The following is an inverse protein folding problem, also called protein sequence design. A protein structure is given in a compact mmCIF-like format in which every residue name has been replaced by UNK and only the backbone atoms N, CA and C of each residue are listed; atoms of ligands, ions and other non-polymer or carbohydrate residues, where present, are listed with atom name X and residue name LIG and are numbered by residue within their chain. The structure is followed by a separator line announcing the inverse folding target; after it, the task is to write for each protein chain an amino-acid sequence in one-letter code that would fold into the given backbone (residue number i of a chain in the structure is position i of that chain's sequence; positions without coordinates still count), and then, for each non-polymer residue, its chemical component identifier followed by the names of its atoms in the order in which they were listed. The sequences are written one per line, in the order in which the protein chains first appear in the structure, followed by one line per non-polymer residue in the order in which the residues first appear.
data_IF_144714556038
#
_entry.id   IF_144714556038
#
_cell.length_a   1.000
_cell.length_b   1.000
_cell.length_c   1.000
_cell.angle_alpha   90.00
_cell.angle_beta   90.00
_cell.angle_gamma   90.00
#
_symmetry.space_group_name_H-M   'P 1'
#
loop_
_entity.id
_entity.type
_entity.pdbx_description
1 polymer ?
#
# COMPACT_ATOMS: atom_id res chain seq x y z
N UNK A 1 2.74 -11.45 12.89
CA UNK A 1 3.90 -11.44 11.69
C UNK A 1 4.78 -11.12 12.51
N UNK A 2 6.60 -11.30 11.57
CA UNK A 2 7.57 -11.34 11.94
C UNK A 2 8.76 -10.04 11.25
N UNK A 3 9.37 -8.94 12.34
CA UNK A 3 10.48 -8.58 11.69
C UNK A 3 12.11 -8.92 11.98
N UNK A 4 12.51 -8.91 10.71
CA UNK A 4 13.94 -9.88 10.89
C UNK A 4 15.08 -8.46 10.52
N UNK A 5 16.02 -8.28 10.92
CA UNK A 5 17.33 -8.22 10.47
C UNK A 5 17.43 -8.13 9.04
N UNK A 6 17.69 -7.74 8.10
CA UNK A 6 18.38 -8.39 6.70
C UNK A 6 20.21 -8.81 6.89
N UNK A 7 20.38 -7.90 7.95
CA UNK A 7 22.09 -8.06 7.86
C UNK A 7 22.32 -9.24 8.80
N UNK A 8 22.11 -9.37 9.35
CA UNK A 8 22.11 -10.87 10.47
C UNK A 8 21.24 -11.92 10.29
N UNK A 9 20.27 -11.53 9.88
CA UNK A 9 18.93 -12.51 10.01
C UNK A 9 18.36 -13.23 10.85
N UNK A 10 18.50 -12.41 12.00
CA UNK A 10 18.10 -12.58 13.60
C UNK A 10 16.63 -11.80 13.37
N UNK A 11 15.54 -12.55 13.72
CA UNK A 11 14.07 -12.31 14.02
C UNK A 11 14.38 -11.23 14.76
N UNK A 12 13.62 -9.94 14.78
CA UNK A 12 14.09 -8.75 16.07
C UNK A 12 12.34 -8.88 16.55
N UNK A 13 11.36 -9.12 16.36
CA UNK A 13 10.60 -9.02 16.41
C UNK A 13 9.11 -9.97 15.93
N UNK A 14 8.39 -10.47 17.37
CA UNK A 14 6.95 -10.63 16.65
C UNK A 14 5.91 -9.63 16.69
N UNK A 15 5.14 -9.42 16.22
CA UNK A 15 3.79 -8.83 15.40
C UNK A 15 2.45 -8.80 16.11
N UNK A 16 2.19 -9.70 17.16
CA UNK A 16 0.77 -9.86 17.46
C UNK A 16 0.02 -8.79 17.72
N UNK A 17 -1.03 -9.36 17.27
CA UNK A 17 -2.53 -8.51 17.47
C UNK A 17 -3.38 -8.58 16.36
N UNK A 18 -3.02 -9.27 15.09
CA UNK A 18 -4.05 -9.55 13.97
C UNK A 18 -5.09 -11.09 13.93
N UNK A 19 -6.25 -10.78 14.44
CA UNK A 19 -6.91 -12.21 14.73
C UNK A 19 -7.17 -13.06 13.03
N UNK A 20 -6.68 -11.78 11.51
CA UNK A 20 -6.86 -12.68 10.56
C UNK A 20 -5.49 -12.64 9.87
N UNK A 21 -5.66 -13.20 8.81
CA UNK A 21 -4.70 -13.11 8.01
C UNK A 21 -3.61 -11.57 7.38
N UNK A 22 -2.56 -11.15 7.35
CA UNK A 22 -2.29 -10.11 7.19
C UNK A 22 -2.30 -9.74 5.36
N UNK A 23 -3.05 -9.02 5.17
CA UNK A 23 -2.67 -9.12 3.57
C UNK A 23 -1.62 -7.69 3.14
N UNK A 24 -1.44 -7.13 3.30
CA UNK A 24 -0.67 -5.95 2.68
C UNK A 24 0.29 -5.46 4.38
N UNK A 25 1.44 -4.96 4.30
CA UNK A 25 2.49 -4.42 4.79
C UNK A 25 3.34 -3.27 3.97
N UNK A 26 3.61 -2.28 4.60
CA UNK A 26 4.58 -1.37 4.36
C UNK A 26 5.01 -0.40 5.62
N UNK A 27 6.24 -0.08 5.12
CA UNK A 27 7.34 0.65 6.26
C UNK A 27 7.27 2.17 6.07
N UNK A 28 7.22 3.36 6.92
CA UNK A 28 7.63 4.35 6.74
C UNK A 28 8.49 4.71 6.50
N UNK A 29 8.67 5.75 5.37
CA UNK A 29 10.13 6.26 4.56
C UNK A 29 11.10 6.29 5.89
N UNK A 30 10.91 6.71 7.14
CA UNK A 30 12.16 6.74 8.05
C UNK A 30 12.25 5.73 8.86
N UNK A 31 11.94 4.22 8.45
CA UNK A 31 11.74 2.76 8.67
C UNK A 31 11.74 2.82 10.37
N UNK A 32 11.00 3.78 11.01
CA UNK A 32 10.54 3.74 12.47
C UNK A 32 9.15 3.20 12.62
N UNK A 33 8.16 3.19 11.69
CA UNK A 33 7.14 2.31 11.85
C UNK A 33 6.95 1.32 10.80
N UNK A 34 5.44 0.46 10.90
CA UNK A 34 5.35 -0.31 10.32
C UNK A 34 3.92 -0.07 10.00
N UNK A 35 3.31 -0.34 8.92
CA UNK A 35 1.67 -0.30 8.78
C UNK A 35 1.50 -1.58 8.48
N UNK A 36 0.40 -2.39 8.85
CA UNK A 36 -0.67 -3.46 8.28
C UNK A 36 -1.83 -3.72 8.10
N UNK A 37 -2.39 -4.58 6.75
CA UNK A 37 -4.06 -4.14 6.76
C UNK A 37 -3.79 -6.29 7.24
N UNK A 38 -5.29 -6.45 7.03
CA UNK A 38 -5.49 -7.82 7.41
C UNK A 38 -7.21 -7.76 7.19
N UNK A 39 -7.32 -9.45 6.76
CA UNK A 39 -8.64 -9.92 6.69
C UNK A 39 -9.55 -9.57 8.00
N UNK A 40 -9.17 -9.72 9.24
CA UNK A 40 -9.68 -8.97 9.98
C UNK A 40 -10.36 -7.43 10.42
N UNK A 41 -10.16 -6.75 9.38
CA UNK A 41 -10.58 -5.76 9.10
C UNK A 41 -10.16 -4.70 9.81
N UNK A 42 -8.87 -4.51 10.08
CA UNK A 42 -8.05 -3.80 10.84
C UNK A 42 -7.06 -3.47 10.50
N UNK A 43 -6.60 -1.94 9.73
CA UNK A 43 -4.76 -1.65 9.92
C UNK A 43 -4.34 -1.63 11.45
N UNK A 44 -3.50 -1.71 11.68
CA UNK A 44 -2.51 -1.96 12.76
C UNK A 44 -1.30 -0.70 12.35
N UNK A 45 -0.39 0.20 13.55
CA UNK A 45 0.76 0.70 13.30
C UNK A 45 1.57 0.40 14.64
N UNK A 46 2.82 0.15 13.87
CA UNK A 46 3.44 -0.89 14.86
C UNK A 46 4.89 0.07 15.02
N UNK A 47 5.52 -0.07 15.97
CA UNK A 47 6.75 1.01 16.41
C UNK A 47 7.85 -0.02 15.48
N UNK A 48 8.54 -0.20 15.07
CA UNK A 48 9.63 -1.07 14.80
C UNK A 48 10.75 -1.11 15.13
N UNK A 49 11.17 -0.40 16.22
CA UNK A 49 12.48 -0.40 16.87
C UNK A 49 12.03 -0.86 18.21
N UNK A 50 10.83 -1.35 18.84
CA UNK A 50 10.17 -1.54 19.82
C UNK A 50 9.20 -2.96 19.25
N UNK A 51 8.67 -2.88 18.44
CA UNK A 51 7.95 -4.49 17.85
C UNK A 51 6.27 -3.85 18.98
N UNK A 52 6.43 -2.60 19.09
CA UNK A 52 5.07 -2.34 19.79
C UNK A 52 4.13 -1.98 19.07
N UNK A 53 2.64 -2.36 19.01
CA UNK A 53 1.75 -1.63 18.51
C UNK A 53 1.87 -0.24 19.26
N UNK A 54 1.30 0.30 17.89
CA UNK A 54 1.18 2.03 18.40
C UNK A 54 -0.20 2.50 17.52
N UNK A 55 -0.56 1.84 17.09
CA UNK A 55 -2.80 2.23 17.01
C UNK A 55 -3.35 1.04 16.10
N UNK A 56 -4.34 0.63 16.47
CA UNK A 56 -5.27 -0.49 15.71
C UNK A 56 -6.72 0.63 15.18
N UNK A 57 -6.50 0.33 14.04
CA UNK A 57 -7.42 1.01 13.55
C UNK A 57 -8.50 0.84 11.77
N UNK A 58 -9.95 0.80 13.06
CA UNK A 58 -10.89 0.37 12.26
C UNK A 58 -11.67 1.59 11.58
N UNK A 59 -11.82 1.15 10.25
CA UNK A 59 -12.14 1.76 9.33
C UNK A 59 -13.22 1.36 8.34
N UNK A 60 -12.86 0.03 8.34
CA UNK A 60 -14.15 -0.36 6.79
C UNK A 60 -14.96 -1.46 7.85
N UNK A 61 -16.11 -1.86 6.69
CA UNK A 61 -16.91 -2.59 6.95
C UNK A 61 -16.98 -4.43 6.60
N UNK A 62 -15.32 -4.56 5.90
CA UNK A 62 -14.95 -5.42 4.99
C UNK A 62 -13.06 -5.97 5.24
N UNK A 63 -12.56 -6.63 4.76
CA UNK A 63 -11.07 -6.80 4.57
C UNK A 63 -10.37 -6.34 4.13
N UNK A 64 -8.81 -5.82 4.44
CA UNK A 64 -8.12 -4.34 4.22
C UNK A 64 -7.25 -5.15 3.32
N UNK A 65 -6.62 -5.32 2.05
CA UNK A 65 -6.18 -5.30 1.05
C UNK A 65 -4.64 -5.20 0.82
N UNK A 66 -4.96 -3.88 0.93
CA UNK A 66 -3.86 -3.18 0.72
C UNK A 66 -3.15 -1.66 1.65
N UNK A 67 -2.30 -1.59 2.11
CA UNK A 67 -1.76 -0.43 2.84
C UNK A 67 -0.18 0.50 2.51
N UNK A 68 -0.74 1.78 2.20
CA UNK A 68 0.21 2.68 2.19
C UNK A 68 0.64 3.73 3.25
N UNK A 69 2.35 4.19 3.46
CA UNK A 69 2.32 5.55 3.96
C UNK A 69 2.66 6.35 3.24
N UNK A 70 2.05 7.90 3.51
CA UNK A 70 2.65 8.41 2.65
C UNK A 70 4.00 9.05 2.89
N UNK A 71 4.56 9.38 1.92
CA UNK A 71 6.27 9.89 1.85
C UNK A 71 6.76 10.60 3.37
N UNK A 72 5.85 11.63 3.80
CA UNK A 72 6.09 12.21 5.30
C UNK A 72 5.53 11.28 6.20
N UNK A 73 4.72 10.18 6.34
CA UNK A 73 4.57 9.54 7.12
C UNK A 73 3.37 9.65 8.26
N UNK A 74 2.63 11.27 7.57
CA UNK A 74 1.90 11.96 8.19
C UNK A 74 0.69 11.07 8.08
N UNK A 75 0.45 10.21 6.89
CA UNK A 75 -1.07 9.64 6.31
C UNK A 75 -0.82 8.00 6.13
N UNK A 76 -1.36 7.26 6.37
CA UNK A 76 -1.55 6.06 5.90
C UNK A 76 -2.74 5.84 4.94
N UNK A 77 -2.67 4.92 3.79
CA UNK A 77 -3.74 4.91 2.80
C UNK A 77 -4.03 3.36 2.91
N UNK A 78 -5.45 2.55 2.78
CA UNK A 78 -5.55 1.39 2.80
C UNK A 78 -6.86 1.53 1.46
N UNK A 79 -6.53 0.22 0.80
CA UNK A 79 -7.52 -0.31 0.17
C UNK A 79 -7.99 -1.62 0.74
N UNK A 80 -9.65 -1.28 0.19
CA UNK A 80 -10.37 -2.73 0.83
C UNK A 80 -11.60 -3.89 -0.07
N UNK A 81 -11.94 -4.50 0.37
CA UNK A 81 -13.03 -4.89 -0.07
C UNK A 81 -14.29 -4.58 -0.32
N UNK A 82 -14.74 -3.63 0.45
CA UNK A 82 -15.84 -2.50 0.57
C UNK A 82 -16.00 -1.57 -0.73
N UNK A 83 -14.80 -1.71 -1.82
CA UNK A 83 -14.25 -1.03 -2.75
C UNK A 83 -13.86 0.65 -2.44
N UNK A 84 -13.59 1.04 -1.57
CA UNK A 84 -13.30 2.22 0.00
C UNK A 84 -11.78 2.26 -0.45
N UNK A 85 -11.29 3.74 -0.44
CA UNK A 85 -9.83 3.63 -0.02
C UNK A 85 -9.92 4.59 1.14
N UNK A 86 -9.90 4.20 2.43
CA UNK A 86 -9.57 4.91 3.65
C UNK A 86 -8.67 5.65 3.81
N UNK A 87 -8.61 7.09 4.81
CA UNK A 87 -7.33 7.96 4.80
C UNK A 87 -7.15 7.95 5.94
N UNK A 88 -6.14 7.76 6.72
CA UNK A 88 -6.02 7.92 8.13
C UNK A 88 -4.93 9.03 8.81
N UNK A 89 -5.07 9.93 9.57
CA UNK A 89 -3.70 10.63 10.40
C UNK A 89 -2.88 9.36 10.76
N UNK A 90 -1.73 9.29 10.97
CA UNK A 90 -0.65 8.36 11.57
C UNK A 90 -0.39 8.86 13.11
N UNK A 91 -0.62 9.77 13.11
CA UNK A 91 -0.23 10.34 14.66
C UNK A 91 -1.23 10.08 15.62
N UNK A 92 -2.64 10.29 15.13
CA UNK A 92 -3.92 10.35 15.64
C UNK A 92 -4.62 9.24 15.86
N UNK A 93 -4.46 8.53 14.76
CA UNK A 93 -5.11 7.04 13.98
C UNK A 93 -6.52 7.79 13.73
N UNK A 94 -6.77 8.94 13.71
CA UNK A 94 -8.11 9.49 13.34
C UNK A 94 -8.47 9.41 11.59
N UNK A 95 -9.37 8.79 11.04
CA UNK A 95 -10.16 8.49 10.12
C UNK A 95 -10.18 10.13 9.41
N UNK A 96 -9.09 10.38 8.25
CA UNK A 96 -9.53 11.89 7.62
C UNK A 96 -10.44 11.21 6.41
N UNK A 97 -10.58 10.37 5.80
CA UNK A 97 -11.54 10.16 4.61
C UNK A 97 -11.97 8.89 4.37
N UNK A 98 -12.72 8.60 3.48
CA UNK A 98 -13.05 7.55 2.26
C UNK A 98 -13.22 8.22 1.26
N UNK A 99 -12.57 7.33 0.36
CA UNK A 99 -12.86 7.64 -1.33
C UNK A 99 -13.54 6.30 -1.90
N UNK A 100 -14.44 7.22 -2.47
CA UNK A 100 -15.85 6.46 -2.69
C UNK A 100 -15.55 6.40 -4.30
N UNK A 101 -16.27 5.58 -5.10
CA UNK A 101 -16.09 5.58 -6.79
C UNK A 101 -15.77 4.35 -7.79
N UNK A 102 -14.67 3.56 -7.01
CA UNK A 102 -14.98 2.12 -7.09
C UNK A 102 -15.77 1.37 -7.31
N UNK A 103 -15.75 0.44 -8.19
CA UNK A 103 -17.26 -0.69 -8.27
C UNK A 103 -16.91 -1.97 -7.62
N UNK A 104 -15.65 -2.08 -7.31
CA UNK A 104 -14.60 -3.24 -7.49
C UNK A 104 -14.00 -3.26 -6.49
N UNK A 105 -13.10 -4.68 -6.24
CA UNK A 105 -12.21 -4.54 -5.00
C UNK A 105 -11.45 -3.50 -4.86
N UNK A 106 -10.39 -3.01 -4.48
CA UNK A 106 -9.38 -2.16 -3.95
C UNK A 106 -8.44 -3.22 -4.06
N UNK A 107 -7.38 -3.16 -4.79
CA UNK A 107 -6.56 -4.30 -4.68
C UNK A 107 -5.15 -3.33 -4.77
N UNK A 108 -4.81 -2.74 -4.92
CA UNK A 108 -3.80 -1.52 -4.43
C UNK A 108 -3.92 0.03 -4.06
N UNK A 109 -3.05 0.40 -3.35
CA UNK A 109 -3.14 1.99 -3.04
C UNK A 109 -1.41 2.59 -3.19
N UNK A 110 -1.33 3.78 -3.72
CA UNK A 110 -0.04 4.29 -3.09
C UNK A 110 0.05 6.15 -3.55
N UNK A 111 1.20 6.18 -2.44
CA UNK A 111 1.03 7.94 -2.38
C UNK A 111 2.56 8.58 -3.31
N UNK A 112 2.33 8.96 -4.43
CA UNK A 112 3.53 9.84 -4.94
C UNK A 112 4.28 10.27 -4.22
N UNK A 113 5.49 9.98 -4.54
CA UNK A 113 6.70 10.96 -4.31
C UNK A 113 6.64 12.36 -3.32
N UNK A 114 5.59 13.21 -3.39
CA UNK A 114 5.69 14.46 -2.72
C UNK A 114 4.53 14.43 -2.30
N UNK A 115 3.72 13.42 -1.81
CA UNK A 115 2.34 13.15 -0.62
C UNK A 115 1.16 13.84 -1.63
N UNK A 116 0.98 14.72 -2.57
CA UNK A 116 0.42 15.23 -2.99
C UNK A 116 -1.07 14.70 -3.58
N UNK A 117 -0.84 13.20 -4.38
CA UNK A 117 -1.64 12.61 -4.85
C UNK A 117 -1.77 11.21 -4.58
N UNK A 118 -2.73 10.54 -4.65
CA UNK A 118 -2.65 8.72 -4.13
C UNK A 118 -3.73 8.60 -5.98
N UNK A 119 -2.88 6.89 -5.52
CA UNK A 119 -3.12 6.39 -6.74
C UNK A 119 -4.03 5.18 -5.98
N UNK A 120 -5.64 4.49 -6.46
CA UNK A 120 -5.56 3.24 -6.08
C UNK A 120 -6.15 2.56 -7.29
N UNK A 121 -5.66 0.85 -6.94
CA UNK A 121 -6.05 0.46 -8.16
C UNK A 121 -7.23 -0.68 -8.22
N UNK A 122 -8.00 -1.18 -9.10
CA UNK A 122 -9.59 -1.75 -8.56
C UNK A 122 -9.78 -3.11 -9.44
N UNK A 123 -10.52 -4.00 -9.02
CA UNK A 123 -10.92 -4.94 -9.80
C UNK A 123 -11.84 -4.50 -11.00
N UNK A 124 -12.41 -3.24 -10.54
CA UNK A 124 -13.22 -2.89 -11.88
C UNK A 124 -12.59 -2.47 -12.88
N UNK A 125 -11.32 -2.88 -13.42
CA UNK A 125 -11.03 -2.52 -14.56
C UNK A 125 -10.25 -0.97 -14.35
N UNK A 126 -10.05 -0.19 -13.23
CA UNK A 126 -9.56 0.97 -13.38
C UNK A 126 -8.63 1.40 -12.14
N UNK A 127 -7.50 2.85 -12.70
CA UNK A 127 -6.83 3.13 -11.72
C UNK A 127 -7.29 4.98 -11.53
N UNK A 128 -7.83 5.11 -10.51
CA UNK A 128 -8.36 6.41 -9.95
C UNK A 128 -7.11 7.18 -9.20
N UNK A 129 -7.06 8.42 -9.70
CA UNK A 129 -5.96 9.01 -8.58
C UNK A 129 -6.56 10.58 -8.40
N UNK A 130 -6.51 10.62 -6.87
CA UNK A 130 -6.76 11.49 -6.06
C UNK A 130 -6.21 12.18 -5.40
N UNK A 131 -6.69 13.54 -4.83
CA UNK A 131 -5.89 14.75 -4.68
C UNK A 131 -5.40 14.22 -3.12
N UNK A 132 -4.45 14.48 -2.72
CA UNK A 132 -4.35 13.64 -1.46
C UNK A 132 -4.68 14.88 -0.04
N UNK A 133 -5.04 16.52 -0.91
CA UNK A 133 -5.34 17.31 0.23
C UNK A 133 -6.96 17.23 0.38
N UNK A 134 -7.41 18.06 -0.54
CA UNK A 134 -9.10 17.48 -0.80
C UNK A 134 -9.84 16.22 -0.49
N UNK A 135 -9.01 15.29 -1.40
CA UNK A 135 -9.57 13.89 -1.63
C UNK A 135 -10.23 13.72 -2.42
N UNK A 136 -10.67 15.36 -3.25
CA UNK A 136 -11.40 14.50 -4.87
C UNK A 136 -10.76 13.73 -5.65
N UNK A 137 -11.50 12.64 -6.41
CA UNK A 137 -10.94 12.10 -7.94
C UNK A 137 -11.12 12.84 -8.71
N UNK A 138 -9.70 12.96 -8.79
CA UNK A 138 -9.11 13.67 -10.13
C UNK A 138 -8.94 13.22 -11.73
N UNK A 139 -8.74 12.00 -11.49
CA UNK A 139 -8.68 11.41 -12.65
C UNK A 139 -9.41 9.72 -13.02
N UNK A 140 -9.75 9.12 -13.81
CA UNK A 140 -10.08 7.81 -13.80
C UNK A 140 -9.43 7.12 -15.08
N UNK A 141 -8.56 6.28 -14.51
CA UNK A 141 -8.07 5.60 -16.01
C UNK A 141 -8.62 4.30 -16.43
N UNK A 142 -9.12 4.01 -17.43
CA UNK A 142 -10.12 3.07 -17.48
C UNK A 142 -9.43 2.18 -18.87
N UNK A 143 -9.92 1.18 -19.04
CA UNK A 143 -9.53 0.07 -20.34
C UNK A 143 -8.39 -0.27 -20.09
N UNK A 144 -7.60 -0.34 -18.45
CA UNK A 144 -6.61 -1.45 -18.18
C UNK A 144 -7.12 -3.17 -18.49
N UNK A 145 -8.12 -3.19 -19.52
CA UNK A 145 -8.40 -5.10 -20.01
C UNK A 145 -8.01 -5.47 -20.55
N UNK A 146 -6.35 -5.14 -20.85
CA UNK A 146 -4.83 -5.49 -22.00
C UNK A 146 -3.97 -6.05 -21.74
N UNK A 147 -3.56 -6.79 -22.23
CA UNK A 147 -1.78 -7.13 -21.94
C UNK A 147 -0.91 -5.89 -21.23
N UNK A 148 -0.49 -6.40 -20.52
CA UNK A 148 0.69 -5.40 -19.66
C UNK A 148 1.45 -4.40 -20.31
N UNK A 149 1.74 -4.99 -21.63
CA UNK A 149 2.89 -4.34 -22.43
C UNK A 149 2.26 -2.98 -23.00
N UNK A 150 0.33 -2.88 -22.94
CA UNK A 150 0.30 -1.68 -23.79
C UNK A 150 -0.67 -0.56 -22.44
N UNK A 151 -0.78 -1.21 -21.53
CA UNK A 151 -1.10 -0.52 -20.51
C UNK A 151 -0.03 0.47 -20.00
N UNK A 152 1.44 -0.04 -19.99
CA UNK A 152 2.56 0.94 -19.53
C UNK A 152 2.55 2.25 -21.02
N UNK A 153 2.84 1.96 -21.70
CA UNK A 153 2.58 3.06 -22.85
C UNK A 153 1.49 4.15 -22.72
N UNK A 154 0.42 3.62 -22.49
CA UNK A 154 -0.95 3.85 -22.65
C UNK A 154 -1.05 4.90 -20.99
N UNK A 155 -0.46 4.46 -20.13
CA UNK A 155 -0.30 5.33 -18.89
C UNK A 155 0.94 6.40 -19.03
N UNK A 156 1.70 6.18 -19.69
CA UNK A 156 2.67 7.14 -20.11
C UNK A 156 2.00 8.43 -20.78
N UNK A 157 1.32 7.67 -22.10
CA UNK A 157 0.67 8.96 -22.83
C UNK A 157 -0.71 9.59 -22.21
N UNK A 158 -1.23 9.03 -21.68
CA UNK A 158 -2.37 9.99 -21.04
C UNK A 158 -2.33 10.44 -19.45
N UNK A 159 -1.62 9.98 -18.78
CA UNK A 159 -1.27 10.22 -17.31
C UNK A 159 0.41 11.53 -17.79
N UNK A 160 0.91 10.85 -18.42
CA UNK A 160 2.38 12.00 -18.61
C UNK A 160 1.80 13.28 -18.93
N UNK A 161 0.81 13.54 -19.92
CA UNK A 161 0.32 14.78 -20.25
C UNK A 161 -0.28 15.83 -19.95
N UNK A 162 -0.84 14.69 -18.56
CA UNK A 162 -2.37 15.39 -18.57
C UNK A 162 -1.50 16.31 -16.70
N UNK A 163 -0.40 15.33 -16.21
CA UNK A 163 -0.17 15.97 -15.48
C UNK A 163 1.41 16.30 -15.31
N UNK A 164 2.42 17.19 -14.58
CA UNK A 164 3.90 17.01 -14.46
C UNK A 164 4.16 15.70 -13.56
N UNK A 165 3.81 14.53 -13.51
CA UNK A 165 3.68 13.47 -12.46
C UNK A 165 5.61 13.06 -12.48
N UNK A 166 5.83 12.58 -11.91
CA UNK A 166 7.29 12.50 -11.68
C UNK A 166 7.18 11.06 -11.96
N UNK A 167 8.51 10.45 -12.60
CA UNK A 167 8.52 9.09 -13.25
C UNK A 167 8.49 7.93 -12.28
N UNK A 168 8.74 8.36 -10.71
CA UNK A 168 8.35 7.37 -10.01
C UNK A 168 6.65 6.67 -9.75
N UNK A 169 6.12 8.10 -9.68
CA UNK A 169 4.42 8.01 -9.80
C UNK A 169 3.74 7.27 -10.47
N UNK A 170 4.57 7.48 -11.78
CA UNK A 170 3.92 6.93 -12.81
C UNK A 170 3.66 5.47 -13.01
N UNK A 171 5.00 4.80 -12.48
CA UNK A 171 5.52 3.46 -12.43
C UNK A 171 4.91 2.97 -11.14
N UNK A 172 4.86 4.03 -10.11
CA UNK A 172 3.56 3.40 -9.37
C UNK A 172 2.03 3.11 -9.73
N UNK A 173 1.32 4.17 -10.86
CA UNK A 173 0.40 3.89 -11.28
C UNK A 173 0.55 2.98 -12.60
N UNK A 174 1.75 2.22 -12.97
CA UNK A 174 1.73 1.25 -13.76
C UNK A 174 1.69 -0.23 -13.19
N UNK A 175 2.63 0.04 -11.91
CA UNK A 175 2.65 -1.45 -10.78
C UNK A 175 1.06 -2.02 -10.21
N UNK A 176 0.41 -0.66 -10.02
CA UNK A 176 -0.85 -0.69 -9.67
C UNK A 176 -1.93 -1.14 -10.88
N UNK A 177 -1.71 -0.75 -11.91
CA UNK A 177 -2.43 -1.18 -13.47
C UNK A 177 -2.25 -3.11 -13.50
N UNK A 178 -0.78 -2.78 -13.58
CA UNK A 178 -0.39 -4.41 -14.34
C UNK A 178 -0.60 -5.79 -12.80
N UNK A 179 -0.98 -5.31 -11.76
CA UNK A 179 -1.42 -5.83 -10.71
C UNK A 179 -2.65 -5.94 -10.17
N UNK A 180 -3.67 -5.38 -10.74
CA UNK A 180 -5.40 -5.08 -10.71
C UNK A 180 -5.85 -5.62 -12.15
N UNK A 181 -5.13 -6.87 -11.80
CA UNK A 181 -6.18 -8.30 -12.94
C UNK A 181 -5.93 -9.43 -12.48
N UNK A 182 -7.09 -10.62 -13.31
CA UNK A 182 -7.29 -11.44 -11.98
C UNK A 182 -6.66 -12.38 -12.38
N UNK A 183 -5.33 -12.80 -11.16
CA UNK A 183 -4.19 -13.78 -11.06
C UNK A 183 -5.21 -14.65 -10.50
N UNK A 184 -5.94 -15.83 -11.11
CA UNK A 184 -7.00 -16.97 -10.85
C UNK A 184 -6.34 -17.33 -9.57
N UNK A 185 -6.96 -17.38 -8.67
CA UNK A 185 -7.73 -18.06 -7.37
C UNK A 185 -5.85 -18.80 -6.93
N UNK A 186 -5.45 -18.23 -6.43
CA UNK A 186 -3.99 -18.90 -5.77
C UNK A 186 -3.99 -18.53 -4.28
N UNK A 187 -3.80 -19.96 -3.73
CA UNK A 187 -4.20 -19.59 -1.85
C UNK A 187 -2.95 -19.42 -1.26
N UNK A 188 -2.22 -18.64 -2.09
CA UNK A 188 -1.11 -17.76 -1.42
C UNK A 188 -0.69 -16.48 -1.23
N UNK A 189 -1.18 -15.77 -0.57
CA UNK A 189 -1.85 -14.20 -0.57
C UNK A 189 -1.40 -13.31 -0.39
N UNK A 190 -0.17 -12.36 -1.15
CA UNK A 190 0.28 -11.34 -0.79
C UNK A 190 0.76 -10.64 -2.23
N UNK A 191 0.10 -9.71 -2.20
CA UNK A 191 0.19 -8.82 -3.33
C UNK A 191 1.07 -7.40 -3.03
N UNK A 192 2.31 -7.42 -3.79
CA UNK A 192 3.54 -6.27 -3.17
C UNK A 192 3.17 -4.85 -2.48
N UNK A 193 4.30 -4.41 -2.05
CA UNK A 193 4.57 -3.23 -1.22
C UNK A 193 5.91 -2.56 -1.84
N UNK A 194 4.99 -1.05 -1.83
CA UNK A 194 5.93 -0.33 -2.39
C UNK A 194 6.76 0.23 -0.80
N UNK A 195 7.72 1.10 -1.25
CA UNK A 195 8.72 1.63 -0.03
C UNK A 195 9.26 3.08 -1.10
N UNK A 196 8.92 4.13 -0.16
CA UNK A 196 8.99 5.41 -0.88
C UNK A 196 10.26 6.40 -0.61
N UNK A 197 11.41 5.21 -0.25
CA UNK A 197 12.30 5.97 0.13
C UNK A 197 13.79 4.55 0.23
N UNK A 198 14.91 4.68 -0.43
CA UNK A 198 15.94 4.35 -0.47
C UNK A 198 16.64 2.56 -0.05
N UNK A 199 15.69 2.19 0.86
CA UNK A 199 15.94 0.71 1.76
C UNK A 199 14.95 -0.05 1.44
N UNK A 200 15.38 -1.20 0.33
CA UNK A 200 14.36 -1.82 -0.26
C UNK A 200 14.12 -2.96 1.03
N UNK A 201 12.58 -2.98 1.27
CA UNK A 201 12.05 -4.12 2.29
C UNK A 201 11.98 -4.98 1.66
N UNK A 202 11.97 -6.63 1.91
CA UNK A 202 11.97 -7.63 1.28
C UNK A 202 10.77 -8.21 2.22
N UNK A 203 9.39 -8.47 1.64
CA UNK A 203 8.70 -9.23 2.36
C UNK A 203 8.12 -10.27 1.68
N UNK A 204 8.70 -11.92 2.38
CA UNK A 204 8.56 -12.97 2.09
C UNK A 204 7.92 -14.29 2.97
N UNK A 205 7.06 -14.98 2.40
CA UNK A 205 6.19 -15.93 2.97
C UNK A 205 7.22 -16.94 3.88
N UNK A 206 7.71 -17.22 4.89
CA UNK A 206 7.71 -18.24 5.44
C UNK A 206 6.82 -18.99 6.35
N UNK A 207 6.53 -20.07 5.79
CA UNK A 207 5.45 -20.60 5.88
C UNK A 207 3.83 -20.16 6.36
N UNK A 208 3.55 -20.11 7.52
CA UNK A 208 2.15 -19.24 7.87
C UNK A 208 2.52 -17.82 8.31
N UNK A 209 3.77 -17.13 8.08
CA UNK A 209 4.01 -16.06 8.69
C UNK A 209 4.99 -15.10 7.68
N UNK A 210 4.37 -13.96 8.04
CA UNK A 210 5.05 -12.73 6.80
C UNK A 210 6.25 -12.38 7.50
N UNK A 211 7.48 -12.53 6.86
CA UNK A 211 8.60 -12.19 7.18
C UNK A 211 8.70 -10.62 6.67
N UNK A 212 9.21 -9.70 7.23
CA UNK A 212 9.03 -8.30 7.20
C UNK A 212 11.00 -8.48 7.18
N UNK A 213 11.51 -7.83 5.93
CA UNK A 213 13.21 -7.51 6.48
C UNK A 213 13.24 -6.27 6.14
N UNK A 214 13.97 -5.61 7.62
CA UNK A 214 14.72 -4.20 7.53
C UNK A 214 16.14 -4.26 7.07
N UNK A 215 16.34 -3.37 5.96
CA UNK A 215 18.13 -3.32 5.29
C UNK A 215 18.43 -2.16 5.93
N UNK A 216 19.15 -2.21 7.03
CA UNK A 216 20.07 -1.37 7.36
C UNK A 216 20.96 -0.58 6.13
N UNK A 217 21.10 0.20 5.93
CA UNK A 217 22.45 0.87 5.03
C UNK A 217 23.71 1.23 5.88
N UNK A 218 24.62 0.32 6.04
CA UNK A 218 26.10 0.63 6.25
C UNK A 218 26.55 0.93 5.22
N UNK A 219 26.71 2.34 5.83
CA UNK A 219 27.73 3.63 4.84
C UNK A 219 29.26 2.99 5.29
N UNK A 220 29.64 2.29 4.65
CA UNK A 220 31.05 2.46 4.60
C UNK A 220 31.67 2.44 3.29
#
# INVERSE_FOLDING_TARGET
MRLWDATSGLQLYCLEGHKGEVTSVAFSSDGTRIVSGSDDRTVRVWDATSGAELLSLRGGTSMVDCVAFSPNGAHIASGCFDRIVSIWETASGTKLAHLEGHQGHVSSVAFSSDGMLIASGSDDETVRVWDAGSKDCLDVIRGLGGVAVNIRQRLKDEVGEMYVIREQFLESIIEIACTGKPVAYFPQRLRYCTTTANDFCWIGHFGKHIGIIKLEKTLN
#
